data_IF_966966596497
#
_entry.id   IF_966966596497
#
_cell.length_a   1.000
_cell.length_b   1.000
_cell.length_c   1.000
_cell.angle_alpha   90.00
_cell.angle_beta   90.00
_cell.angle_gamma   90.00
#
_symmetry.space_group_name_H-M   'P 1'
#
loop_
_entity.id
_entity.type
_entity.pdbx_description
1 polymer ?
#
# COMPACT_ATOMS: atom_id res chain seq x y z
N UNK A 1 18.11 -24.15 15.56
CA UNK A 1 19.26 -23.35 15.47
C UNK A 1 18.31 -22.12 14.45
N UNK A 2 17.79 -21.06 15.25
CA UNK A 2 17.15 -19.94 14.18
C UNK A 2 18.31 -19.30 13.94
N UNK A 3 18.45 -19.50 12.53
CA UNK A 3 19.21 -18.19 11.61
C UNK A 3 18.86 -17.16 11.11
N UNK A 4 18.63 -16.44 12.66
CA UNK A 4 18.50 -14.73 12.57
C UNK A 4 19.03 -14.00 11.76
N UNK A 5 18.37 -13.99 10.27
CA UNK A 5 19.01 -12.72 9.36
C UNK A 5 19.82 -11.79 9.83
N UNK A 6 20.57 -11.51 9.61
CA UNK A 6 21.09 -10.21 10.26
C UNK A 6 20.84 -8.83 8.97
N UNK A 7 20.48 -8.21 9.96
CA UNK A 7 20.21 -6.73 9.03
C UNK A 7 21.02 -6.44 7.88
N UNK A 8 22.34 -7.10 7.41
CA UNK A 8 22.62 -7.00 5.74
C UNK A 8 22.20 -7.51 5.47
N UNK A 9 22.04 -8.86 5.93
CA UNK A 9 21.71 -10.01 5.17
C UNK A 9 19.78 -9.35 4.14
N UNK A 10 19.15 -9.20 5.47
CA UNK A 10 17.79 -8.47 4.67
C UNK A 10 18.00 -7.25 3.88
N UNK A 11 18.77 -6.14 4.30
CA UNK A 11 19.33 -5.38 3.40
C UNK A 11 19.69 -5.36 1.52
N UNK A 12 20.21 -6.30 1.73
CA UNK A 12 20.46 -6.93 0.56
C UNK A 12 19.57 -7.66 -0.31
N UNK A 13 18.55 -8.75 -0.10
CA UNK A 13 17.69 -8.67 0.15
C UNK A 13 16.40 -7.43 -0.62
N UNK A 14 16.06 -6.81 -0.08
CA UNK A 14 15.88 -5.67 0.04
C UNK A 14 16.52 -4.68 -1.52
N UNK A 15 17.52 -4.70 -1.31
CA UNK A 15 18.80 -4.20 -2.41
C UNK A 15 18.43 -4.67 -3.87
N UNK A 16 18.27 -6.01 -3.66
CA UNK A 16 17.97 -7.20 -4.88
C UNK A 16 16.22 -6.91 -5.59
N UNK A 17 15.46 -6.78 -4.90
CA UNK A 17 14.02 -6.18 -5.42
C UNK A 17 13.96 -4.70 -5.76
N UNK A 18 15.16 -3.75 -4.88
CA UNK A 18 15.51 -2.55 -5.93
C UNK A 18 15.75 -2.69 -7.61
N UNK A 19 16.38 -3.43 -7.68
CA UNK A 19 17.28 -3.80 -8.87
C UNK A 19 16.78 -4.57 -9.54
N UNK A 20 15.73 -5.25 -9.14
CA UNK A 20 14.80 -5.80 -10.21
C UNK A 20 13.53 -4.89 -10.97
N UNK A 21 12.72 -4.06 -9.84
CA UNK A 21 11.91 -3.10 -9.89
C UNK A 21 12.37 -1.98 -10.82
N UNK A 22 13.67 -1.55 -10.40
CA UNK A 22 13.71 -0.32 -11.34
C UNK A 22 14.00 -0.23 -12.93
N UNK A 23 14.21 -1.02 -13.54
CA UNK A 23 13.73 -1.13 -14.62
C UNK A 23 12.34 -1.66 -15.58
N UNK A 24 11.38 -1.90 -14.66
CA UNK A 24 9.91 -1.48 -14.68
C UNK A 24 8.92 -0.35 -15.05
N UNK A 25 9.82 0.50 -15.04
CA UNK A 25 9.43 2.01 -15.06
C UNK A 25 8.85 2.40 -13.62
N UNK A 26 8.70 1.95 -12.68
CA UNK A 26 8.41 2.35 -11.54
C UNK A 26 9.11 3.79 -11.02
N UNK A 27 8.25 4.36 -10.18
CA UNK A 27 9.64 5.58 -9.15
C UNK A 27 9.45 4.69 -8.21
N UNK A 28 10.88 4.83 -7.71
CA UNK A 28 11.60 4.00 -6.61
C UNK A 28 12.84 4.74 -5.64
N UNK A 29 12.71 4.59 -4.66
CA UNK A 29 13.79 5.18 -4.09
C UNK A 29 14.06 3.74 -2.97
N UNK A 30 15.49 3.44 -2.66
CA UNK A 30 15.76 2.67 -1.87
C UNK A 30 16.69 3.50 -0.43
N UNK A 31 15.97 3.54 0.87
CA UNK A 31 16.29 3.86 1.65
C UNK A 31 17.20 3.47 3.23
N UNK A 32 18.70 3.15 2.66
CA UNK A 32 19.23 3.09 3.64
C UNK A 32 19.33 3.88 5.48
N UNK A 33 18.27 2.90 5.97
CA UNK A 33 17.75 3.11 7.38
C UNK A 33 19.57 3.52 8.06
N UNK A 34 19.69 4.29 8.58
CA UNK A 34 20.84 4.58 10.00
C UNK A 34 20.76 3.42 10.99
N UNK A 35 21.77 2.99 11.96
CA UNK A 35 21.72 1.64 13.07
C UNK A 35 20.94 1.40 13.91
N UNK A 36 20.28 3.05 13.81
CA UNK A 36 19.33 3.10 15.06
C UNK A 36 17.62 2.58 14.06
N UNK A 37 17.52 2.41 12.89
CA UNK A 37 16.12 2.25 13.08
C UNK A 37 16.32 0.29 12.35
N UNK A 38 15.35 -0.30 12.79
CA UNK A 38 15.40 -1.71 12.40
C UNK A 38 15.44 -2.21 10.87
N UNK A 39 15.18 -1.27 10.00
CA UNK A 39 14.40 -1.85 9.11
C UNK A 39 14.82 -1.05 8.12
N UNK A 40 15.56 -1.52 6.53
CA UNK A 40 15.93 -0.49 5.45
C UNK A 40 14.04 0.18 4.88
N UNK A 41 14.21 0.60 3.96
CA UNK A 41 12.37 0.38 3.36
C UNK A 41 13.22 0.97 1.51
N UNK A 42 12.22 0.33 0.85
CA UNK A 42 12.04 0.76 -0.45
C UNK A 42 10.60 1.37 -1.03
N UNK A 43 10.92 2.44 -1.33
CA UNK A 43 9.47 3.74 -1.68
C UNK A 43 9.15 3.16 -2.89
N UNK A 44 7.76 2.88 -3.29
CA UNK A 44 7.23 2.68 -4.64
C UNK A 44 6.25 4.14 -4.57
N UNK A 45 6.63 5.14 -5.65
CA UNK A 45 5.95 6.73 -5.52
C UNK A 45 5.27 5.61 -6.82
N UNK A 46 3.61 5.78 -5.87
CA UNK A 46 2.21 5.80 -7.49
C UNK A 46 2.10 6.99 -7.39
N UNK A 47 1.45 7.18 -9.00
CA UNK A 47 0.86 8.59 -8.89
C UNK A 47 -0.42 8.41 -9.94
N UNK A 48 -1.29 8.98 -8.81
CA UNK A 48 -2.62 8.85 -9.77
C UNK A 48 -3.49 9.98 -10.07
N UNK A 49 -3.62 9.78 -11.56
CA UNK A 49 -4.01 11.71 -11.74
C UNK A 49 -2.43 12.40 -11.84
N UNK A 50 -3.29 13.64 -11.75
CA UNK A 50 -2.40 14.87 -11.64
C UNK A 50 -2.32 15.36 -10.16
N UNK A 51 -3.49 14.83 -9.71
CA UNK A 51 -3.68 15.47 -7.98
C UNK A 51 -2.79 14.49 -6.86
N UNK A 52 -3.19 13.19 -7.04
CA UNK A 52 -2.93 11.97 -6.17
C UNK A 52 -1.60 11.46 -5.96
N UNK A 53 -0.96 11.24 -5.20
CA UNK A 53 0.54 10.67 -5.11
C UNK A 53 0.60 10.00 -3.72
N UNK A 54 1.03 8.52 -4.50
CA UNK A 54 1.32 7.95 -3.07
C UNK A 54 2.42 6.91 -2.45
N UNK A 55 2.81 7.08 -1.40
CA UNK A 55 4.02 6.28 -1.79
C UNK A 55 4.06 4.97 -1.21
N UNK A 56 4.34 3.43 -2.08
CA UNK A 56 4.12 1.89 -1.09
C UNK A 56 6.01 2.05 -0.82
N UNK A 57 5.64 2.17 0.71
CA UNK A 57 6.51 1.58 1.46
C UNK A 57 6.69 -0.02 1.27
N UNK A 58 7.87 -0.61 1.32
CA UNK A 58 8.37 -2.22 1.20
C UNK A 58 9.56 -2.16 2.42
N UNK A 59 9.45 -3.06 3.67
CA UNK A 59 10.44 -3.53 4.18
C UNK A 59 10.49 -4.82 4.34
N UNK A 60 11.57 -5.33 4.34
CA UNK A 60 12.38 -6.95 4.81
C UNK A 60 12.78 -7.17 6.01
N UNK A 61 11.74 -7.78 7.05
CA UNK A 61 11.91 -8.07 8.27
C UNK A 61 12.18 -9.60 8.31
N UNK A 62 12.67 -9.76 9.33
CA UNK A 62 12.55 -11.17 9.89
C UNK A 62 12.00 -11.53 11.04
N UNK A 63 10.44 -12.64 11.00
CA UNK A 63 9.91 -12.89 12.08
C UNK A 63 10.06 -13.87 12.92
N UNK A 64 10.20 -14.50 13.86
CA UNK A 64 10.82 -15.27 14.66
C UNK A 64 10.18 -16.57 14.53
N UNK A 65 8.82 -16.46 14.31
CA UNK A 65 7.79 -17.44 14.18
C UNK A 65 7.00 -17.84 12.72
N UNK A 66 7.71 -16.73 11.92
CA UNK A 66 7.15 -17.17 10.67
C UNK A 66 8.13 -17.17 9.62
N UNK A 67 9.36 -16.63 10.18
CA UNK A 67 10.13 -16.57 8.90
C UNK A 67 10.71 -15.42 8.51
N UNK A 68 11.11 -14.86 7.12
CA UNK A 68 11.25 -14.10 6.16
C UNK A 68 10.45 -13.32 5.70
N UNK A 69 10.09 -11.88 6.18
CA UNK A 69 9.03 -11.29 5.34
C UNK A 69 9.17 -9.62 4.39
N UNK A 70 8.29 -9.79 3.54
CA UNK A 70 7.99 -8.72 2.95
C UNK A 70 6.66 -8.14 3.69
N UNK A 71 6.72 -6.33 4.28
CA UNK A 71 5.64 -5.73 4.43
C UNK A 71 5.71 -5.17 3.66
N UNK A 72 4.56 -4.63 3.05
CA UNK A 72 3.91 -3.36 2.15
C UNK A 72 2.92 -2.97 3.20
N UNK A 73 3.10 -1.87 2.94
CA UNK A 73 2.21 -0.34 3.54
C UNK A 73 2.23 0.63 2.76
N UNK A 74 1.26 1.47 2.39
CA UNK A 74 0.87 2.79 1.96
C UNK A 74 -0.11 3.45 2.31
N UNK A 75 -0.01 4.66 3.02
CA UNK A 75 -1.36 5.42 3.70
C UNK A 75 -1.65 6.74 2.84
N UNK A 76 -2.88 7.06 3.12
CA UNK A 76 -3.28 8.57 2.71
C UNK A 76 -3.93 9.27 3.85
N UNK A 77 -3.36 10.66 4.31
CA UNK A 77 -4.29 11.20 5.08
C UNK A 77 -5.34 11.75 4.47
N UNK A 78 -6.49 11.49 4.91
CA UNK A 78 -8.18 12.03 4.22
C UNK A 78 -7.98 13.32 4.90
N UNK A 79 -7.50 13.75 6.17
CA UNK A 79 -7.89 15.02 6.45
C UNK A 79 -7.81 16.61 5.64
N UNK A 80 -7.39 16.71 4.88
CA UNK A 80 -7.40 17.53 3.46
C UNK A 80 -8.80 17.07 2.66
N UNK A 81 -9.14 16.12 2.34
CA UNK A 81 -10.03 15.64 1.59
C UNK A 81 -11.77 16.08 2.55
N UNK A 82 -11.66 15.65 3.83
CA UNK A 82 -12.68 15.68 4.70
C UNK A 82 -12.70 17.45 5.05
N UNK A 83 -11.61 18.35 4.94
CA UNK A 83 -12.46 19.75 5.35
C UNK A 83 -12.42 20.16 3.63
N UNK A 84 -12.43 19.80 2.71
CA UNK A 84 -13.13 20.22 1.26
C UNK A 84 -14.32 19.78 1.40
N UNK A 85 -15.02 18.17 1.37
CA UNK A 85 -16.16 18.02 1.62
C UNK A 85 -16.70 17.18 2.24
N UNK A 86 -16.65 17.10 3.52
CA UNK A 86 -17.61 17.04 5.07
C UNK A 86 -18.72 15.92 4.79
N UNK A 87 -19.46 16.16 3.98
CA UNK A 87 -20.50 15.05 3.38
C UNK A 87 -20.18 14.44 2.73
N UNK A 88 -19.74 14.60 1.89
CA UNK A 88 -18.67 13.03 1.02
C UNK A 88 -18.39 12.05 1.25
N UNK A 89 -17.21 12.79 2.72
CA UNK A 89 -16.46 12.06 3.09
C UNK A 89 -16.59 11.85 4.99
N UNK A 90 -17.92 11.71 5.17
CA UNK A 90 -18.37 11.12 6.74
C UNK A 90 -17.76 9.82 6.57
N UNK A 91 -17.53 9.54 8.57
CA UNK A 91 -16.72 8.16 8.65
C UNK A 91 -17.79 7.40 7.96
N UNK A 92 -19.30 7.49 7.74
CA UNK A 92 -20.25 5.91 7.72
C UNK A 92 -19.34 6.13 6.09
N UNK A 93 -19.34 7.16 5.05
CA UNK A 93 -19.03 6.89 3.93
C UNK A 93 -17.97 6.12 3.66
N UNK A 94 -16.81 5.84 4.60
CA UNK A 94 -15.92 5.88 4.57
C UNK A 94 -15.56 4.53 4.82
N UNK A 95 -16.10 4.23 5.96
CA UNK A 95 -16.57 2.66 6.18
C UNK A 95 -17.02 1.85 5.42
N UNK A 96 -18.03 2.86 4.41
CA UNK A 96 -18.85 1.66 3.61
C UNK A 96 -17.89 1.81 2.63
N UNK A 97 -17.50 2.44 1.99
CA UNK A 97 -16.44 2.69 0.81
C UNK A 97 -15.56 1.80 0.85
N UNK A 98 -14.45 1.05 2.06
CA UNK A 98 -13.57 0.41 2.30
C UNK A 98 -14.27 -0.90 2.20
N UNK A 99 -15.44 -1.01 3.23
CA UNK A 99 -15.91 -2.71 3.32
C UNK A 99 -16.71 -2.86 1.43
N UNK A 100 -16.82 -2.31 0.61
CA UNK A 100 -17.65 -2.22 -0.71
C UNK A 100 -16.00 -2.62 -1.81
N UNK A 101 -15.09 -1.99 -1.43
CA UNK A 101 -13.46 -1.81 -2.07
C UNK A 101 -13.47 -3.20 -1.25
N UNK A 102 -13.22 -3.68 -0.35
CA UNK A 102 -12.14 -5.10 0.17
C UNK A 102 -13.34 -6.44 0.15
N UNK A 103 -14.37 -6.11 -0.33
CA UNK A 103 -15.34 -7.29 -0.95
C UNK A 103 -14.90 -7.70 -2.25
N UNK A 104 -13.95 -7.21 -3.32
CA UNK A 104 -13.65 -6.70 -4.32
C UNK A 104 -12.51 -7.34 -4.87
N UNK A 105 -11.56 -6.75 -3.44
CA UNK A 105 -10.08 -7.19 -3.64
C UNK A 105 -9.46 -9.23 -3.63
N UNK A 106 -9.00 -9.16 -4.11
CA UNK A 106 -8.42 -10.44 -4.63
C UNK A 106 -6.94 -10.79 -2.90
N UNK A 107 -6.67 -9.59 -2.52
CA UNK A 107 -5.67 -10.08 -1.58
C UNK A 107 -5.81 -8.69 -0.41
N UNK A 108 -5.52 -8.74 0.65
CA UNK A 108 -5.23 -7.00 1.07
C UNK A 108 -6.24 -6.52 2.29
N UNK A 109 -5.74 -5.67 2.64
CA UNK A 109 -7.37 -4.78 3.48
C UNK A 109 -6.38 -3.46 3.26
N UNK A 110 -7.92 -2.78 2.86
CA UNK A 110 -7.97 -1.16 3.23
C UNK A 110 -8.34 -1.13 4.15
N UNK A 111 -7.46 -0.45 5.22
CA UNK A 111 -8.07 -0.34 6.22
C UNK A 111 -8.35 1.13 7.01
N UNK A 112 -9.25 1.53 7.42
CA UNK A 112 -9.39 2.83 8.47
C UNK A 112 -8.91 3.47 9.75
N UNK A 113 -7.58 4.04 9.92
CA UNK A 113 -7.09 4.07 10.94
C UNK A 113 -7.57 5.85 11.52
N UNK A 114 -8.51 5.68 12.82
CA UNK A 114 -8.79 6.70 13.52
C UNK A 114 -8.23 6.95 14.29
N UNK A 115 -7.10 6.26 15.36
CA UNK A 115 -6.69 6.59 16.54
C UNK A 115 -5.10 6.04 15.57
N UNK A 116 -3.47 7.23 16.32
CA UNK A 116 -2.25 6.40 16.12
C UNK A 116 -1.75 5.18 17.36
N UNK A 117 -0.72 5.05 17.65
CA UNK A 117 0.01 4.31 18.57
C UNK A 117 -0.17 4.94 19.81
N UNK A 118 -0.53 6.30 19.86
CA UNK A 118 -0.43 7.09 21.01
C UNK A 118 -1.69 7.32 21.61
N UNK A 119 -2.79 7.16 20.84
CA UNK A 119 -4.46 7.43 21.20
C UNK A 119 -4.40 8.78 20.35
N UNK A 120 -3.79 9.65 19.24
CA UNK A 120 -3.78 10.58 19.07
C UNK A 120 -4.91 10.53 17.89
N UNK A 121 -6.07 11.26 17.33
CA UNK A 121 -7.39 11.21 16.33
C UNK A 121 -6.41 11.23 15.01
N UNK A 122 -6.75 10.28 14.04
CA UNK A 122 -6.05 10.58 12.46
C UNK A 122 -7.47 10.28 11.52
N UNK A 123 -7.38 10.71 10.39
CA UNK A 123 -8.34 10.04 9.41
C UNK A 123 -7.53 9.61 8.18
N UNK A 124 -6.72 7.96 8.42
CA UNK A 124 -5.53 7.67 7.62
C UNK A 124 -6.29 6.53 6.72
N UNK A 125 -6.54 5.99 5.44
CA UNK A 125 -6.72 5.07 4.81
C UNK A 125 -5.34 4.24 4.34
N UNK A 126 -5.57 3.35 4.59
CA UNK A 126 -4.23 2.35 4.43
C UNK A 126 -4.45 1.24 3.80
N UNK A 127 -3.21 0.52 3.01
CA UNK A 127 -3.25 -0.73 3.03
C UNK A 127 -1.78 -1.23 3.43
N UNK A 128 -2.15 -2.72 4.01
CA UNK A 128 -1.20 -3.12 4.46
C UNK A 128 -1.27 -4.90 4.14
N UNK A 129 -0.61 -5.52 3.44
CA UNK A 129 0.41 -6.63 2.82
C UNK A 129 1.28 -7.45 3.48
N UNK A 130 1.39 -8.33 3.60
CA UNK A 130 2.63 -9.48 4.04
C UNK A 130 2.42 -10.76 3.55
N UNK A 131 3.65 -11.09 2.91
CA UNK A 131 4.17 -11.93 2.17
C UNK A 131 5.27 -12.61 2.78
N UNK A 132 5.62 -14.34 3.05
CA UNK A 132 6.64 -14.80 3.46
C UNK A 132 7.58 -14.85 2.01
N UNK A 133 9.18 -14.23 2.38
CA UNK A 133 9.61 -14.35 0.76
C UNK A 133 10.85 -15.04 1.41
N UNK A 134 11.98 -14.86 1.22
CA UNK A 134 13.29 -14.69 1.52
C UNK A 134 14.08 -13.72 0.53
N UNK A 135 13.17 -13.20 -0.37
CA UNK A 135 13.68 -12.34 -1.77
C UNK A 135 15.42 -13.06 -2.54
N UNK A 136 15.04 -14.33 -2.80
CA UNK A 136 15.99 -15.15 -3.13
C UNK A 136 15.86 -15.74 -4.26
N UNK A 137 16.54 -15.50 -5.21
CA UNK A 137 16.44 -15.87 -7.02
C UNK A 137 14.98 -15.24 -7.45
N UNK A 138 15.35 -15.05 -8.89
CA UNK A 138 14.41 -14.73 -9.92
C UNK A 138 12.65 -14.95 -9.46
N UNK A 139 12.45 -16.74 -9.30
CA UNK A 139 11.00 -16.65 -9.18
C UNK A 139 10.29 -16.14 -8.00
N UNK A 140 11.39 -15.53 -6.48
CA UNK A 140 10.59 -15.02 -5.44
C UNK A 140 10.73 -13.52 -6.22
N UNK A 141 11.53 -12.88 -6.74
CA UNK A 141 11.73 -11.60 -6.90
C UNK A 141 10.21 -11.36 -7.91
N UNK A 142 10.07 -12.27 -9.16
CA UNK A 142 9.08 -12.15 -9.73
C UNK A 142 7.22 -11.86 -8.85
N UNK A 143 7.25 -12.97 -7.94
CA UNK A 143 5.90 -12.85 -7.37
C UNK A 143 6.32 -11.66 -6.26
N UNK A 144 6.95 -10.92 -5.47
CA UNK A 144 7.17 -9.63 -5.30
C UNK A 144 6.51 -8.51 -6.25
N UNK A 145 6.97 -8.56 -7.25
CA UNK A 145 7.20 -7.60 -8.31
C UNK A 145 5.17 -7.76 -8.67
N UNK A 146 4.80 -9.16 -8.96
CA UNK A 146 3.41 -9.32 -9.05
C UNK A 146 2.03 -8.60 -7.89
N UNK A 147 2.78 -8.82 -7.03
CA UNK A 147 1.95 -8.05 -5.74
C UNK A 147 2.30 -6.77 -5.53
N UNK A 148 3.53 -6.12 -6.03
CA UNK A 148 3.57 -5.00 -5.60
C UNK A 148 2.61 -4.07 -7.06
N UNK A 149 2.53 -4.78 -8.03
CA UNK A 149 1.24 -4.58 -9.56
C UNK A 149 -0.08 -4.69 -8.60
N UNK A 150 -0.21 -5.38 -8.40
CA UNK A 150 -1.43 -5.67 -7.58
C UNK A 150 -2.00 -4.84 -6.27
N UNK A 151 -1.28 -4.06 -5.50
CA UNK A 151 -0.90 -3.60 -4.65
C UNK A 151 -1.13 -2.10 -5.25
N UNK A 152 -0.95 -1.62 -6.42
CA UNK A 152 -0.25 -0.32 -6.89
C UNK A 152 -2.06 -0.20 -7.46
N UNK A 153 -2.45 -1.31 -8.32
CA UNK A 153 -3.88 -1.50 -9.01
C UNK A 153 -4.62 -0.95 -7.82
N UNK A 154 -4.80 -1.63 -6.31
CA UNK A 154 -5.87 -1.94 -4.90
C UNK A 154 -5.76 -0.42 -4.56
N UNK A 155 -4.54 0.30 -4.88
CA UNK A 155 -4.34 1.66 -4.52
C UNK A 155 -5.33 2.45 -5.70
N UNK A 156 -4.85 2.67 -6.84
CA UNK A 156 -5.30 3.12 -8.15
C UNK A 156 -7.21 3.08 -7.88
N UNK A 157 -7.67 2.18 -7.75
CA UNK A 157 -9.22 1.89 -7.28
C UNK A 157 -9.40 3.15 -6.05
N UNK A 158 -8.68 2.79 -5.35
CA UNK A 158 -8.99 3.47 -3.79
C UNK A 158 -9.34 5.11 -4.15
N UNK A 159 -8.14 5.60 -4.87
CA UNK A 159 -7.87 6.81 -5.53
C UNK A 159 -9.02 7.22 -5.75
N UNK A 160 -9.25 6.66 -7.09
CA UNK A 160 -10.01 7.00 -8.24
C UNK A 160 -11.76 7.13 -7.28
N UNK A 161 -12.02 6.27 -6.22
CA UNK A 161 -13.28 5.79 -5.39
C UNK A 161 -13.28 7.76 -4.56
N UNK A 162 -11.73 7.56 -4.01
CA UNK A 162 -11.90 9.11 -3.73
C UNK A 162 -11.98 10.18 -4.57
N UNK A 163 -11.58 10.14 -5.66
CA UNK A 163 -11.68 11.38 -6.31
C UNK A 163 -13.28 11.40 -7.20
N UNK A 164 -13.83 10.26 -7.11
CA UNK A 164 -14.85 10.48 -7.65
C UNK A 164 -16.07 11.14 -6.80
N UNK A 165 -15.69 10.43 -5.52
CA UNK A 165 -16.30 11.84 -4.02
C UNK A 165 -16.36 12.90 -4.14
N UNK A 166 -14.99 13.14 -4.39
CA UNK A 166 -14.41 14.50 -4.84
C UNK A 166 -15.82 15.55 -5.41
N UNK A 167 -15.51 15.07 -7.02
CA UNK A 167 -16.20 15.66 -7.97
C UNK A 167 -18.02 15.57 -7.82
N UNK A 168 -18.24 14.81 -6.13
CA UNK A 168 -19.71 15.32 -5.87
C UNK A 168 -20.50 13.67 -6.33
N UNK A 169 -19.93 12.99 -6.92
CA UNK A 169 -20.38 11.47 -6.83
C UNK A 169 -20.89 10.96 -5.70
N UNK A 170 -22.01 10.63 -5.59
CA UNK A 170 -22.22 9.58 -4.58
C UNK A 170 -21.76 8.47 -4.22
N UNK A 171 -21.34 7.57 -3.44
CA UNK A 171 -20.54 6.02 -3.74
C UNK A 171 -21.24 5.30 -3.98
N UNK A 172 -22.20 4.85 -4.15
CA UNK A 172 -23.04 4.57 -5.17
C UNK A 172 -22.92 3.85 -6.26
N UNK A 173 -22.76 5.17 -7.06
CA UNK A 173 -22.48 5.74 -8.66
C UNK A 173 -20.60 5.69 -8.51
N UNK A 174 -20.25 6.12 -7.64
CA UNK A 174 -18.48 5.62 -7.78
C UNK A 174 -18.09 4.03 -7.98
N UNK A 175 -18.54 3.53 -6.97
CA UNK A 175 -18.57 2.15 -7.43
C UNK A 175 -19.29 1.52 -8.41
N UNK A 176 -20.24 1.44 -8.96
CA UNK A 176 -20.50 1.63 -10.13
C UNK A 176 -20.03 1.87 -11.26
N UNK A 177 -18.98 2.76 -11.64
CA UNK A 177 -18.14 3.60 -12.27
C UNK A 177 -17.08 2.90 -12.43
N UNK A 178 -16.67 2.30 -11.07
CA UNK A 178 -15.47 1.17 -11.10
C UNK A 178 -15.20 -0.11 -11.34
N UNK A 179 -16.50 -0.66 -10.71
CA UNK A 179 -16.65 -1.64 -11.25
C UNK A 179 -17.16 -2.47 -12.99
N UNK A 180 -17.97 -1.11 -13.71
CA UNK A 180 -17.73 -0.93 -15.38
C UNK A 180 -16.03 -1.07 -15.55
N UNK A 181 -15.54 0.23 -14.97
CA UNK A 181 -14.26 -0.45 -15.83
C UNK A 181 -13.26 -1.15 -15.36
N UNK A 182 -12.91 -2.06 -13.93
CA UNK A 182 -12.48 -3.43 -13.85
C UNK A 182 -13.16 -4.43 -15.11
N UNK A 183 -14.33 -4.50 -15.25
CA UNK A 183 -15.39 -5.43 -16.11
C UNK A 183 -14.59 -5.46 -17.79
N UNK A 184 -13.58 -4.33 -17.80
CA UNK A 184 -13.89 -3.81 -19.11
C UNK A 184 -12.07 -4.13 -20.02
N UNK A 185 -11.39 -4.44 -18.42
CA UNK A 185 -10.02 -4.78 -18.86
C UNK A 185 -9.42 -6.69 -18.72
#
# INVERSE_FOLDING_TARGET
MEIKMNKEELREGLKRLYEYVSPLDYKSVFLEEGNGVPMDTLLLGVTIGEELSMDISCNFAHAPEFGDILHFYGELDLEPLLEENPDAFSERVILKMINGLNKSLPIGQIVYLTEDSTGKSQKVIGIRYTMLTGLSGEDELRKCVSIIEMLMNIYEILCSTLYLLLEGDSLEKAMETLSRILEED
#
